data_IF_571906781653
#
_entry.id   IF_571906781653
#
_cell.length_a   1.000
_cell.length_b   1.000
_cell.length_c   1.000
_cell.angle_alpha   90.00
_cell.angle_beta   90.00
_cell.angle_gamma   90.00
#
_symmetry.space_group_name_H-M   'P 1'
#
loop_
_entity.id
_entity.type
_entity.pdbx_description
1 polymer ?
#
# COMPACT_ATOMS: atom_id res chain seq x y z
N UNK A 1 -12.69 -10.64 -0.04
CA UNK A 1 -12.44 -9.74 0.54
C UNK A 1 -11.41 -8.84 0.34
N UNK A 2 -12.21 -7.70 0.18
CA UNK A 2 -11.37 -5.88 0.14
C UNK A 2 -10.96 -5.66 1.40
N UNK A 3 -9.96 -5.05 1.58
CA UNK A 3 -9.43 -4.34 2.27
C UNK A 3 -9.19 -2.85 2.89
N UNK A 4 -10.90 -2.46 2.22
CA UNK A 4 -11.29 -1.31 2.30
C UNK A 4 -11.24 -0.33 3.46
N UNK A 5 -11.63 -0.69 4.83
CA UNK A 5 -11.40 -0.14 5.78
C UNK A 5 -10.01 0.01 6.70
N UNK A 6 -9.07 -0.22 6.07
CA UNK A 6 -7.64 -0.20 6.26
C UNK A 6 -7.36 1.39 6.80
N UNK A 7 -7.60 1.99 6.05
CA UNK A 7 -7.97 3.96 5.91
C UNK A 7 -8.30 4.51 7.13
N UNK A 8 -9.80 3.66 7.73
CA UNK A 8 -10.15 3.92 8.55
C UNK A 8 -9.62 3.23 9.79
N UNK A 9 -8.75 2.39 9.88
CA UNK A 9 -7.94 1.49 10.91
C UNK A 9 -6.84 2.48 11.09
N UNK A 10 -6.42 3.16 10.23
CA UNK A 10 -4.93 4.24 10.81
C UNK A 10 -5.38 5.19 11.12
N UNK A 11 -6.74 6.35 10.31
CA UNK A 11 -6.65 6.94 11.11
C UNK A 11 -7.69 6.77 12.51
N UNK A 12 -8.20 5.72 12.68
CA UNK A 12 -8.24 5.52 13.94
C UNK A 12 -6.95 5.25 15.26
N UNK A 13 -5.80 5.01 14.88
CA UNK A 13 -5.15 5.00 15.33
C UNK A 13 -4.44 6.31 15.89
N UNK A 14 -4.96 7.26 15.16
CA UNK A 14 -4.62 8.80 15.04
C UNK A 14 -3.28 9.03 14.13
N UNK A 15 -3.06 8.14 12.31
CA UNK A 15 -1.66 8.11 11.78
C UNK A 15 -2.61 8.93 10.71
N UNK A 16 -2.22 9.71 10.21
CA UNK A 16 -1.96 10.97 9.13
C UNK A 16 -2.10 9.59 7.41
N UNK A 17 -3.27 9.67 7.18
CA UNK A 17 -3.20 8.76 5.78
C UNK A 17 -3.62 9.64 4.45
N UNK A 18 -2.98 9.20 3.45
CA UNK A 18 -3.16 9.57 2.46
C UNK A 18 -4.14 8.61 0.99
N UNK A 19 -5.00 8.93 0.88
CA UNK A 19 -6.00 8.26 -0.04
C UNK A 19 -5.67 7.70 -1.36
N UNK A 20 -4.66 7.29 -1.64
CA UNK A 20 -4.27 6.73 -3.21
C UNK A 20 -5.45 6.71 -4.23
N UNK A 21 -5.31 7.77 -5.19
CA UNK A 21 -6.71 7.64 -6.35
C UNK A 21 -6.60 5.40 -7.02
N UNK A 22 -7.75 5.30 -6.29
CA UNK A 22 -8.96 4.21 -7.37
C UNK A 22 -8.44 2.77 -6.30
N UNK A 23 -7.52 3.20 -5.02
CA UNK A 23 -7.21 2.42 -3.65
C UNK A 23 -7.74 1.27 -3.62
N UNK A 24 -9.10 1.77 -3.58
CA UNK A 24 -10.36 0.73 -2.35
C UNK A 24 -10.91 -0.58 -4.01
N UNK A 25 -10.26 -0.33 -5.19
CA UNK A 25 -11.06 -1.24 -6.49
C UNK A 25 -9.67 -1.76 -6.79
N UNK A 26 -7.96 -1.39 -7.21
CA UNK A 26 -6.97 -1.64 -7.15
C UNK A 26 -6.47 -2.87 -6.12
N UNK A 27 -6.10 -4.03 -7.19
CA UNK A 27 -5.60 -5.29 -6.75
C UNK A 27 -5.57 -6.54 -7.95
N UNK A 28 -4.74 -7.57 -8.00
CA UNK A 28 -5.31 -8.65 -8.69
C UNK A 28 -6.31 -9.69 -8.04
N UNK A 29 -7.88 -9.20 -7.68
CA UNK A 29 -8.26 -9.56 -7.07
C UNK A 29 -8.35 -9.50 -5.47
N UNK A 30 -9.73 -10.31 -4.60
CA UNK A 30 -9.88 -10.30 -3.23
C UNK A 30 -8.82 -10.81 -2.97
N UNK A 31 -9.00 -10.89 -1.28
CA UNK A 31 -8.20 -11.16 -0.51
C UNK A 31 -9.11 -12.48 0.38
N UNK A 32 -8.46 -13.56 0.44
CA UNK A 32 -9.37 -14.53 1.63
C UNK A 32 -9.35 -14.25 2.40
N UNK A 33 -8.12 -14.13 3.53
CA UNK A 33 -8.26 -13.57 4.79
C UNK A 33 -6.94 -13.10 4.56
N UNK A 34 -7.35 -11.76 6.10
CA UNK A 34 -5.46 -11.88 6.69
C UNK A 34 -5.18 -12.63 8.06
N UNK A 35 -3.69 -13.16 7.75
CA UNK A 35 -3.12 -14.34 8.59
C UNK A 35 -1.68 -13.25 9.27
N UNK A 36 -1.47 -12.41 8.65
CA UNK A 36 -0.24 -11.88 9.25
C UNK A 36 -0.27 -10.48 8.42
N UNK A 37 0.49 -9.47 9.15
CA UNK A 37 1.17 -8.11 8.17
C UNK A 37 2.47 -8.26 8.45
N UNK A 38 3.15 -7.97 7.21
CA UNK A 38 4.78 -8.17 6.79
C UNK A 38 5.23 -6.43 6.25
N UNK A 39 6.13 -6.30 6.94
CA UNK A 39 6.58 -5.04 6.69
C UNK A 39 8.13 -5.30 5.75
N UNK A 40 7.79 -4.19 4.85
CA UNK A 40 8.82 -4.21 3.76
C UNK A 40 9.58 -3.14 3.89
N UNK A 41 10.98 -2.89 3.49
CA UNK A 41 11.94 -1.91 2.89
C UNK A 41 11.65 -1.54 1.24
N UNK A 42 10.95 -0.43 0.61
CA UNK A 42 11.48 -0.21 -0.64
C UNK A 42 12.49 -0.42 -1.11
N UNK A 43 13.37 -0.04 -0.61
CA UNK A 43 14.96 -0.21 -1.76
C UNK A 43 15.15 0.92 -2.30
N UNK A 44 14.01 1.89 -2.17
CA UNK A 44 13.98 2.84 -3.33
C UNK A 44 15.07 4.18 -2.68
N UNK A 45 14.92 5.44 -3.26
CA UNK A 45 15.23 6.54 -3.48
C UNK A 45 15.58 7.44 -1.62
N UNK A 46 16.67 7.38 -1.82
CA UNK A 46 17.12 8.04 -0.19
C UNK A 46 16.34 9.32 0.31
N UNK A 47 15.71 9.85 -0.94
CA UNK A 47 15.15 11.06 -0.26
C UNK A 47 13.73 11.07 -1.10
N UNK A 48 12.47 12.17 -0.31
CA UNK A 48 11.01 12.40 -0.73
C UNK A 48 10.60 11.49 0.69
N UNK A 49 9.26 11.78 0.61
CA UNK A 49 8.60 11.38 1.66
C UNK A 49 8.28 9.49 1.87
N UNK A 50 7.31 9.21 0.06
CA UNK A 50 7.40 7.84 -0.11
C UNK A 50 7.68 7.49 -1.53
N UNK A 51 8.98 7.83 -2.29
CA UNK A 51 9.13 8.22 -3.56
C UNK A 51 9.27 6.81 -4.04
N UNK A 52 8.80 5.66 -3.61
CA UNK A 52 8.44 4.81 -4.13
C UNK A 52 6.93 4.42 -4.68
N UNK A 53 6.34 5.26 -5.13
CA UNK A 53 4.50 5.64 -4.87
C UNK A 53 4.21 4.92 -5.92
N UNK A 54 4.98 5.44 -6.92
CA UNK A 54 4.54 4.68 -8.69
C UNK A 54 5.19 3.36 -8.55
N UNK A 55 6.17 2.93 -8.38
CA UNK A 55 6.95 1.52 -8.53
C UNK A 55 6.10 0.71 -7.69
N UNK A 56 5.21 0.89 -6.13
CA UNK A 56 4.30 0.45 -5.32
C UNK A 56 2.66 -0.01 -5.72
N UNK A 57 2.63 1.06 -6.52
CA UNK A 57 1.42 1.22 -7.04
C UNK A 57 1.44 0.38 -8.37
N UNK A 58 2.41 0.78 -9.32
CA UNK A 58 1.82 0.51 -10.93
C UNK A 58 2.89 -0.90 -11.13
N UNK A 59 3.88 -1.13 -10.33
CA UNK A 59 4.50 -2.26 -10.45
C UNK A 59 6.07 -2.03 -11.04
N UNK A 60 6.71 -2.68 -11.84
CA UNK A 60 7.97 -2.84 -12.97
C UNK A 60 8.08 -3.73 -13.35
N UNK A 61 8.66 -3.82 -14.97
CA UNK A 61 8.22 -4.30 -16.17
C UNK A 61 8.14 -6.08 -15.90
N UNK A 62 8.95 -6.42 -14.69
CA UNK A 62 9.24 -7.83 -14.53
C UNK A 62 8.01 -8.51 -13.48
N UNK A 63 7.33 -7.34 -12.96
CA UNK A 63 6.48 -7.66 -11.89
C UNK A 63 5.02 -6.54 -11.79
N UNK A 64 4.04 -6.79 -12.41
CA UNK A 64 2.57 -6.04 -12.40
C UNK A 64 2.59 -5.45 -11.25
N UNK A 65 2.18 -4.19 -10.63
CA UNK A 65 1.66 -3.93 -9.25
C UNK A 65 -0.16 -3.98 -9.27
N UNK A 66 -0.69 -4.14 -8.03
CA UNK A 66 0.18 -3.29 -6.40
C UNK A 66 1.37 -4.56 -6.16
N UNK A 67 2.44 -3.67 -5.41
CA UNK A 67 2.76 -4.59 -4.94
C UNK A 67 2.47 -5.04 -3.15
N UNK A 68 2.03 -3.79 -2.96
CA UNK A 68 1.74 -3.55 -1.48
C UNK A 68 0.28 -3.00 -1.16
N UNK A 69 -0.30 -3.19 -0.35
CA UNK A 69 -1.53 -2.72 0.26
C UNK A 69 -1.63 -1.10 0.81
N UNK A 70 -0.13 -1.12 1.68
CA UNK A 70 -0.02 0.33 2.26
C UNK A 70 1.24 0.31 1.98
N UNK A 71 1.96 2.02 1.95
CA UNK A 71 2.92 2.56 2.03
C UNK A 71 3.05 3.75 3.23
N UNK A 72 4.56 3.40 3.70
CA UNK A 72 5.23 4.35 4.91
C UNK A 72 6.03 5.43 4.66
N UNK A 73 5.11 6.50 4.78
CA UNK A 73 6.28 7.63 4.39
C UNK A 73 7.23 7.73 5.68
N UNK A 74 8.14 8.89 5.03
CA UNK A 74 9.64 9.45 5.91
C UNK A 74 8.43 10.10 7.14
N UNK A 75 7.93 10.83 7.09
CA UNK A 75 6.84 11.68 7.77
C UNK A 75 5.95 11.15 8.94
N UNK A 76 5.71 9.81 8.11
CA UNK A 76 4.84 9.27 9.49
C UNK A 76 3.45 9.23 8.57
N UNK A 77 3.36 9.26 7.37
CA UNK A 77 2.19 9.22 6.70
C UNK A 77 2.13 8.05 5.78
N UNK A 78 0.64 7.56 5.78
CA UNK A 78 0.13 6.36 5.53
C UNK A 78 -0.59 6.20 4.04
N UNK A 79 0.19 5.71 2.78
CA UNK A 79 -0.54 6.09 1.62
C UNK A 79 -1.12 4.64 1.43
N UNK A 80 -2.46 4.96 1.26
CA UNK A 80 -3.08 3.73 1.06
C UNK A 80 -3.28 3.50 -0.38
N UNK A 81 -2.43 2.23 -1.08
CA UNK A 81 -2.46 1.91 -2.03
C UNK A 81 -3.27 0.85 -3.00
N UNK A 82 -3.87 0.07 -2.42
CA UNK A 82 -4.73 -0.82 -2.65
C UNK A 82 -5.19 -1.80 -1.77
N UNK A 83 -6.62 -2.12 -1.90
CA UNK A 83 -7.47 -3.11 -1.24
C UNK A 83 -7.07 -4.56 -1.17
N UNK A 84 -7.03 -4.62 -2.83
CA UNK A 84 -7.15 -6.61 -2.66
C UNK A 84 -5.59 -7.43 -2.48
N UNK A 85 -5.60 -7.96 -3.55
CA UNK A 85 -4.78 -8.94 -3.66
C UNK A 85 -3.27 -8.44 -4.19
N UNK A 86 -2.07 -7.79 -3.42
CA UNK A 86 -1.12 -7.47 -4.46
C UNK A 86 0.19 -8.39 -4.94
N UNK A 87 1.32 -8.43 -5.95
CA UNK A 87 1.46 -9.18 -6.27
C UNK A 87 3.36 -9.29 -5.39
N UNK A 88 3.28 -8.82 -3.95
CA UNK A 88 4.83 -8.36 -3.60
C UNK A 88 4.20 -8.25 -2.21
N UNK A 89 5.31 -7.94 -1.09
CA UNK A 89 4.94 -7.63 0.27
C UNK A 89 5.53 -6.22 0.12
#
# INVERSE_FOLDING_TARGET
MMLIDLANILRKANLTVVEVDGWKTRGHGEMNSVKSIILHHTAGPATGDFPSLNIVRDGRPDLTGPLAQLGLGRTGSWDGIAAGRCCHA
#
